data_IF_812814596653
#
_entry.id   IF_812814596653
#
_cell.length_a   1.000
_cell.length_b   1.000
_cell.length_c   1.000
_cell.angle_alpha   90.00
_cell.angle_beta   90.00
_cell.angle_gamma   90.00
#
_symmetry.space_group_name_H-M   'P 1'
#
loop_
_entity.id
_entity.type
_entity.pdbx_description
1 polymer ?
#
# COMPACT_ATOMS: atom_id res chain seq x y z
N UNK A 1 23.96 -0.39 16.75
CA UNK A 1 23.79 -1.09 16.19
C UNK A 1 22.08 -0.80 15.22
N UNK A 2 21.81 -0.46 14.37
CA UNK A 2 20.41 0.20 13.83
C UNK A 2 20.00 -1.06 13.49
N UNK A 3 18.84 -1.76 13.97
CA UNK A 3 17.98 -2.36 13.37
C UNK A 3 18.53 -2.75 11.86
N UNK A 4 18.68 -3.77 11.28
CA UNK A 4 18.74 -3.71 9.76
C UNK A 4 17.04 -3.53 9.41
N UNK A 5 16.50 -2.73 8.06
CA UNK A 5 15.55 -2.77 7.33
C UNK A 5 15.09 -3.91 7.56
N UNK A 6 13.73 -4.41 7.67
CA UNK A 6 13.00 -5.92 7.59
C UNK A 6 12.33 -6.36 6.11
N UNK A 7 13.38 -7.13 5.53
CA UNK A 7 12.85 -7.68 3.88
C UNK A 7 11.46 -8.65 4.27
N UNK A 8 10.59 -8.13 4.49
CA UNK A 8 9.59 -8.82 4.35
C UNK A 8 9.46 -10.45 3.38
N UNK A 9 8.83 -11.41 3.63
CA UNK A 9 8.66 -12.51 2.57
C UNK A 9 7.29 -12.04 2.33
N UNK A 10 6.13 -12.53 1.65
CA UNK A 10 5.22 -12.06 1.49
C UNK A 10 4.55 -13.57 1.65
N UNK A 11 3.25 -14.10 1.68
CA UNK A 11 2.73 -15.76 1.86
C UNK A 11 2.21 -15.26 -0.19
N UNK A 12 2.76 -14.87 -0.61
CA UNK A 12 2.29 -15.12 -2.28
C UNK A 12 3.19 -16.23 -3.23
N UNK A 13 2.68 -16.98 -3.06
CA UNK A 13 3.63 -18.35 -3.68
C UNK A 13 3.56 -17.40 -5.65
N UNK A 14 4.59 -19.07 -6.11
CA UNK A 14 4.48 -18.17 -7.87
C UNK A 14 2.89 -18.17 -8.43
N UNK A 15 2.58 -18.55 -8.15
CA UNK A 15 0.92 -19.03 -9.12
C UNK A 15 -0.02 -18.17 -8.54
N UNK A 16 -0.27 -17.30 -6.87
CA UNK A 16 -0.80 -16.28 -6.79
C UNK A 16 -1.01 -15.41 -7.12
N UNK A 17 -1.67 -14.64 -7.74
CA UNK A 17 -2.08 -13.06 -8.22
C UNK A 17 -2.04 -12.34 -6.65
N UNK A 18 -2.58 -12.25 -5.76
CA UNK A 18 -2.79 -11.41 -4.50
C UNK A 18 -2.99 -11.87 -3.53
N UNK A 19 -2.56 -11.91 -2.17
CA UNK A 19 -3.15 -12.06 -0.93
C UNK A 19 -3.63 -10.70 -0.17
N UNK A 20 -4.79 -11.22 0.52
CA UNK A 20 -5.36 -10.12 1.22
C UNK A 20 -5.09 -10.57 2.88
N UNK A 21 -5.09 -9.76 3.30
CA UNK A 21 -4.57 -9.94 5.19
C UNK A 21 -5.48 -8.89 5.77
N UNK A 22 -6.72 -9.34 6.70
CA UNK A 22 -7.94 -8.47 6.86
C UNK A 22 -7.87 -9.05 8.26
N UNK A 23 -7.39 -7.66 9.63
CA UNK A 23 -6.68 -7.90 10.97
C UNK A 23 -7.61 -7.05 11.80
N UNK A 24 -8.26 -7.39 12.80
CA UNK A 24 -8.30 -6.56 14.13
C UNK A 24 -6.92 -6.25 15.11
N UNK A 25 -6.64 -5.55 15.49
CA UNK A 25 -5.50 -5.34 15.98
C UNK A 25 -5.43 -4.37 17.64
N UNK A 26 -4.66 -4.40 18.79
CA UNK A 26 -4.60 -3.30 19.62
C UNK A 26 -3.56 -2.12 19.56
N UNK A 27 -2.36 -2.74 18.44
CA UNK A 27 -1.54 -1.95 18.00
C UNK A 27 -1.23 -2.64 17.21
N UNK A 28 -0.08 -1.58 16.52
CA UNK A 28 0.82 -1.61 15.61
C UNK A 28 1.73 -1.84 16.03
N UNK A 29 2.75 -3.31 16.02
CA UNK A 29 3.99 -3.82 16.37
C UNK A 29 4.78 -4.16 15.21
N UNK A 30 4.47 -4.43 14.30
CA UNK A 30 4.99 -4.55 12.95
C UNK A 30 6.47 -3.58 12.72
N UNK A 31 7.75 -3.80 12.55
CA UNK A 31 8.61 -3.50 12.26
C UNK A 31 8.81 -2.62 10.64
N UNK A 32 9.75 -1.28 10.56
CA UNK A 32 9.68 -0.63 9.58
C UNK A 32 10.24 -1.72 8.31
N UNK A 33 9.84 -2.04 7.28
CA UNK A 33 10.15 -3.07 5.85
C UNK A 33 10.00 -2.87 4.62
N UNK A 34 10.53 -3.46 3.77
CA UNK A 34 10.01 -3.32 2.49
C UNK A 34 9.96 -4.46 1.90
N UNK A 35 9.17 -5.10 0.74
CA UNK A 35 8.99 -6.54 -0.21
C UNK A 35 8.89 -6.08 -1.56
N UNK A 36 9.18 -7.06 -2.25
CA UNK A 36 8.84 -7.25 -3.66
C UNK A 36 7.60 -7.00 -4.30
N UNK A 37 6.69 -7.41 -3.69
CA UNK A 37 5.02 -7.22 -4.01
C UNK A 37 4.68 -5.88 -3.91
N UNK A 38 3.89 -5.23 -4.51
CA UNK A 38 2.98 -4.36 -4.53
C UNK A 38 2.23 -4.49 -3.20
N UNK A 39 1.89 -3.24 -2.72
CA UNK A 39 0.41 -3.16 -1.76
C UNK A 39 -0.49 -1.93 -2.16
N UNK A 40 -1.51 -2.13 -1.19
CA UNK A 40 -2.47 -1.28 -0.92
C UNK A 40 -2.62 -1.77 0.46
N UNK A 41 -2.77 -1.01 1.31
CA UNK A 41 -2.69 -1.14 2.27
C UNK A 41 -3.77 0.29 3.05
N UNK A 42 -4.61 -0.17 3.58
CA UNK A 42 -6.05 0.44 4.69
C UNK A 42 -6.07 -0.04 6.22
N UNK A 43 -6.24 1.31 6.76
CA UNK A 43 -6.43 1.45 7.92
C UNK A 43 -7.73 2.22 8.37
N UNK A 44 -8.42 1.95 9.36
CA UNK A 44 -9.36 2.46 10.24
C UNK A 44 -9.22 2.41 11.38
N UNK A 45 -10.00 3.65 11.83
CA UNK A 45 -9.87 3.65 13.89
C UNK A 45 -8.63 3.73 14.17
N UNK A 46 -7.65 4.55 13.19
CA UNK A 46 -6.04 4.57 13.43
C UNK A 46 -5.63 6.04 13.80
N UNK A 47 -6.69 6.87 14.59
CA UNK A 47 -6.25 8.15 14.35
C UNK A 47 -4.84 8.19 15.64
N UNK A 48 -4.18 9.26 15.34
CA UNK A 48 -2.84 9.63 15.61
C UNK A 48 -1.72 8.34 15.42
N UNK A 49 -2.11 7.07 14.80
CA UNK A 49 -0.66 6.74 14.44
C UNK A 49 0.45 7.46 13.82
N UNK A 50 1.33 6.99 13.73
CA UNK A 50 2.42 7.19 12.78
C UNK A 50 2.78 6.30 11.64
N UNK A 51 2.34 7.12 10.29
CA UNK A 51 3.13 6.46 8.76
C UNK A 51 4.45 6.82 8.64
N UNK A 52 5.08 5.97 7.80
CA UNK A 52 6.17 6.54 7.48
C UNK A 52 6.25 5.65 6.24
N UNK A 53 6.81 6.35 4.86
CA UNK A 53 6.74 6.28 3.59
C UNK A 53 7.86 6.63 2.67
N UNK A 54 8.80 6.10 2.86
CA UNK A 54 10.16 6.76 2.48
C UNK A 54 10.61 7.76 3.45
N UNK A 55 10.87 8.81 3.03
CA UNK A 55 11.36 10.07 3.32
C UNK A 55 10.00 10.92 4.03
N UNK A 56 8.97 10.36 3.80
CA UNK A 56 7.56 11.01 4.33
C UNK A 56 7.31 10.31 5.73
N UNK A 57 6.97 11.48 6.66
CA UNK A 57 6.68 11.15 7.94
C UNK A 57 5.33 11.63 8.48
N UNK A 58 4.20 11.15 8.91
CA UNK A 58 3.17 11.52 9.16
C UNK A 58 2.30 11.03 10.25
N UNK A 59 1.29 12.33 10.95
CA UNK A 59 0.53 11.29 11.48
C UNK A 59 -1.14 11.25 11.45
N UNK A 60 -1.34 10.34 11.13
CA UNK A 60 -3.00 9.85 10.46
C UNK A 60 -3.80 10.27 11.39
N UNK A 61 -4.87 10.54 10.13
CA UNK A 61 -6.10 10.64 10.95
C UNK A 61 -7.08 8.88 11.28
N UNK A 62 -8.42 9.29 11.31
CA UNK A 62 -9.45 8.18 11.34
C UNK A 62 -9.01 6.78 10.36
N UNK A 63 -8.79 6.80 9.09
CA UNK A 63 -8.89 6.48 7.90
C UNK A 63 -7.16 6.98 7.28
N UNK A 64 -6.81 5.62 6.75
CA UNK A 64 -5.85 5.71 5.74
C UNK A 64 -5.38 4.72 4.57
N UNK A 65 -5.38 5.60 3.36
CA UNK A 65 -5.08 4.31 2.41
C UNK A 65 -4.02 4.72 1.33
N UNK A 66 -3.09 3.70 1.39
CA UNK A 66 -1.50 4.00 0.67
C UNK A 66 -1.31 2.90 -0.44
N UNK A 67 -0.98 3.41 -1.69
CA UNK A 67 -1.17 2.63 -2.66
C UNK A 67 1.20 2.87 -2.65
N UNK A 68 2.07 1.20 -2.69
CA UNK A 68 2.77 1.32 -3.22
C UNK A 68 3.54 0.24 -3.74
N UNK A 69 4.31 0.60 -5.12
CA UNK A 69 4.49 0.07 -5.45
C UNK A 69 5.97 -0.52 -6.03
N UNK A 70 6.43 0.20 -5.59
CA UNK A 70 7.83 0.21 -5.48
C UNK A 70 8.85 -1.12 -4.57
N UNK A 71 9.83 -1.91 -5.41
CA UNK A 71 10.29 -2.89 -3.86
C UNK A 71 11.16 -2.58 -2.95
N UNK A 72 12.16 -0.86 -3.30
CA UNK A 72 12.60 -0.67 -2.31
C UNK A 72 12.01 0.26 -1.22
N UNK A 73 10.70 0.81 -0.96
CA UNK A 73 10.03 1.93 -0.30
C UNK A 73 9.80 0.95 0.82
N UNK A 74 10.65 1.69 2.19
CA UNK A 74 10.52 1.39 3.19
C UNK A 74 9.50 1.85 3.48
N UNK A 75 8.61 1.18 4.64
CA UNK A 75 7.12 1.37 4.99
C UNK A 75 6.63 1.13 6.59
N UNK A 76 6.28 1.60 6.97
CA UNK A 76 5.84 1.10 8.35
C UNK A 76 4.23 2.35 9.07
N UNK A 77 3.49 1.59 9.97
CA UNK A 77 2.41 2.56 10.86
C UNK A 77 2.69 1.86 11.88
N UNK A 78 3.05 3.29 12.61
CA UNK A 78 3.57 2.99 14.24
C UNK A 78 2.54 3.53 14.79
N UNK A 79 1.88 3.29 15.96
CA UNK A 79 1.18 3.24 17.35
C UNK A 79 1.43 4.96 17.52
N UNK A 80 2.55 5.47 18.03
CA UNK A 80 2.79 6.75 18.31
C UNK A 80 1.75 7.37 19.48
N UNK A 81 0.52 8.40 18.61
CA UNK A 81 -0.30 8.45 19.85
C UNK A 81 -1.73 8.23 19.91
N UNK A 82 -1.90 6.79 18.93
CA UNK A 82 -2.91 6.30 18.54
C UNK A 82 -3.69 5.45 20.13
N UNK A 83 -4.51 5.97 20.65
CA UNK A 83 -5.20 5.40 21.81
C UNK A 83 -6.50 4.44 21.20
N UNK A 84 -6.70 3.97 19.78
CA UNK A 84 -7.74 3.01 19.93
C UNK A 84 -6.70 1.46 19.88
N UNK A 85 -7.95 0.93 20.69
CA UNK A 85 -7.75 -0.42 20.75
C UNK A 85 -8.26 -1.54 19.73
N UNK A 86 -8.78 -1.05 18.66
CA UNK A 86 -9.62 -2.01 17.82
C UNK A 86 -8.78 -1.25 16.60
N UNK A 87 -8.14 -1.30 16.01
CA UNK A 87 -7.80 -1.03 14.51
C UNK A 87 -7.89 -2.36 13.91
N UNK A 88 -8.34 -1.65 12.26
CA UNK A 88 -9.13 -2.69 11.36
C UNK A 88 -7.90 -2.11 10.57
N UNK A 89 -7.02 -3.19 9.75
CA UNK A 89 -6.19 -3.29 8.76
C UNK A 89 -6.33 -4.34 7.54
N UNK A 90 -6.66 -3.72 6.50
CA UNK A 90 -6.89 -4.48 5.68
C UNK A 90 -5.54 -4.28 4.49
N UNK A 91 -5.09 -5.48 4.25
CA UNK A 91 -3.35 -5.09 3.63
C UNK A 91 -3.32 -5.81 2.53
N UNK A 92 -3.60 -5.68 1.35
CA UNK A 92 -3.93 -6.36 0.08
C UNK A 92 -2.48 -6.32 -0.81
N UNK A 93 -1.96 -7.38 -1.03
CA UNK A 93 -0.37 -7.46 -1.89
C UNK A 93 -0.74 -8.38 -3.02
N UNK A 94 -0.21 -7.97 -3.98
CA UNK A 94 0.04 -8.27 -4.75
C UNK A 94 0.42 -8.09 -6.65
N UNK A 95 0.45 -8.81 -7.45
CA UNK A 95 1.51 -8.57 -8.39
C UNK A 95 0.60 -7.88 -9.67
N UNK A 96 0.81 -6.75 -10.63
CA UNK A 96 0.79 -6.40 -11.86
C UNK A 96 2.06 -6.16 -12.50
N UNK A 97 2.09 -6.39 -14.12
CA UNK A 97 3.09 -6.02 -15.11
C UNK A 97 2.97 -5.07 -15.68
N UNK A 98 4.19 -3.99 -14.87
CA UNK A 98 4.20 -2.67 -15.33
C UNK A 98 5.12 -2.31 -16.78
N UNK A 99 6.28 -3.41 -16.48
CA UNK A 99 7.54 -3.30 -17.30
C UNK A 99 7.30 -3.19 -18.53
N UNK A 100 6.65 -4.78 -19.20
CA UNK A 100 6.60 -5.23 -20.39
C UNK A 100 5.59 -4.56 -21.26
N UNK A 101 6.11 -4.14 -22.33
CA UNK A 101 5.91 -3.20 -23.28
C UNK A 101 4.35 -3.89 -23.60
N UNK A 102 4.18 -5.31 -24.05
CA UNK A 102 2.86 -5.97 -24.08
C UNK A 102 2.07 -6.00 -22.99
N UNK A 103 2.44 -5.76 -21.88
CA UNK A 103 1.31 -5.83 -20.50
C UNK A 103 0.09 -5.50 -20.76
N UNK A 104 -0.71 -5.63 -20.63
CA UNK A 104 -2.27 -5.51 -20.28
C UNK A 104 -2.77 -3.92 -20.17
N UNK A 105 -1.72 -4.36 -18.77
CA UNK A 105 -1.89 -2.37 -18.02
C UNK A 105 -1.31 -1.24 -18.81
N UNK A 106 -0.81 -1.78 -19.78
CA UNK A 106 -0.38 -0.23 -20.79
C UNK A 106 -1.57 -0.13 -22.08
N UNK A 107 -2.64 -0.37 -21.95
CA UNK A 107 -3.91 -0.74 -22.53
C UNK A 107 -4.33 0.55 -22.11
N UNK A 108 -5.24 1.39 -23.48
CA UNK A 108 -6.27 2.13 -23.25
C UNK A 108 -7.34 2.28 -22.16
N UNK A 109 -7.64 0.73 -22.25
CA UNK A 109 -8.92 0.90 -20.47
C UNK A 109 -8.25 1.02 -19.58
N UNK A 110 -6.46 0.52 -19.42
CA UNK A 110 -5.80 0.81 -18.15
C UNK A 110 -5.34 2.16 -17.43
N UNK A 111 -4.85 2.67 -18.85
CA UNK A 111 -4.73 3.84 -18.65
C UNK A 111 -4.69 4.73 -17.37
N UNK A 112 -5.28 5.36 -16.91
CA UNK A 112 -5.72 5.92 -15.35
C UNK A 112 -4.77 5.30 -14.35
N UNK A 113 -5.07 3.45 -14.52
CA UNK A 113 -4.48 2.75 -13.33
C UNK A 113 -3.12 3.06 -13.76
N UNK A 114 -2.79 2.61 -15.06
CA UNK A 114 -1.23 2.33 -14.67
C UNK A 114 -0.53 3.49 -14.43
N UNK A 115 -0.51 4.79 -15.03
CA UNK A 115 -0.46 5.93 -14.58
C UNK A 115 -0.44 6.17 -12.67
N UNK A 116 -1.36 5.82 -12.46
CA UNK A 116 -1.74 5.75 -10.72
C UNK A 116 -0.40 4.89 -10.32
N UNK A 117 -0.09 3.92 -10.70
CA UNK A 117 0.62 2.71 -10.18
C UNK A 117 2.34 3.57 -10.42
N UNK A 118 2.49 4.08 -11.63
CA UNK A 118 3.83 4.76 -11.62
C UNK A 118 3.58 5.81 -10.63
N UNK A 119 3.02 6.78 -10.48
CA UNK A 119 3.17 7.76 -9.50
C UNK A 119 3.65 6.94 -7.92
N UNK A 120 3.28 5.95 -7.62
CA UNK A 120 2.96 5.01 -6.46
C UNK A 120 3.99 4.48 -6.01
N UNK A 121 5.11 4.59 -6.98
CA UNK A 121 6.74 4.14 -6.52
C UNK A 121 7.28 5.26 -5.71
N UNK A 122 6.88 5.99 -5.88
CA UNK A 122 7.10 6.81 -4.46
C UNK A 122 6.18 7.12 -3.29
N UNK A 123 5.12 5.76 -3.17
CA UNK A 123 3.81 6.04 -2.22
C UNK A 123 2.86 6.85 -2.50
N UNK A 124 1.68 6.61 -2.47
CA UNK A 124 0.82 7.48 -2.93
C UNK A 124 -0.63 7.10 -2.10
N UNK A 125 -0.81 8.35 -1.13
CA UNK A 125 -1.90 8.35 -0.14
C UNK A 125 -3.15 9.09 -0.60
N UNK A 126 -4.52 8.66 -0.56
CA UNK A 126 -5.99 8.86 -0.98
C UNK A 126 -6.59 10.37 0.12
N UNK A 127 -7.14 10.76 -0.48
CA UNK A 127 -7.90 11.72 -0.10
C UNK A 127 -9.28 10.76 0.83
N UNK A 128 -10.06 11.33 2.06
CA UNK A 128 -11.28 10.42 2.46
C UNK A 128 -11.88 10.35 1.86
N UNK A 129 -12.33 11.17 0.68
CA UNK A 129 -13.29 10.96 -0.51
C UNK A 129 -13.13 9.91 -1.27
N UNK A 130 -11.79 9.50 -1.78
CA UNK A 130 -11.66 8.65 -2.56
C UNK A 130 -11.53 7.08 -1.83
N UNK A 131 -10.88 7.03 -0.35
CA UNK A 131 -11.33 6.07 0.79
C UNK A 131 -12.67 5.55 0.47
N UNK A 132 -13.92 6.78 0.95
CA UNK A 132 -15.11 6.43 1.07
C UNK A 132 -15.39 5.66 0.02
N UNK A 133 -15.29 6.36 -1.56
CA UNK A 133 -15.50 5.71 -2.43
C UNK A 133 -15.09 3.83 -2.39
N UNK A 134 -14.13 3.66 -2.20
CA UNK A 134 -14.17 2.03 -2.23
C UNK A 134 -13.90 1.64 -0.96
N UNK A 135 -14.56 2.12 -0.10
CA UNK A 135 -15.08 1.43 1.20
C UNK A 135 -15.50 0.04 0.90
N UNK A 136 -16.18 -0.03 0.78
CA UNK A 136 -17.22 -1.44 0.77
C UNK A 136 -16.82 -1.93 0.02
N UNK A 137 -15.78 -1.70 -0.95
CA UNK A 137 -15.08 -2.79 -2.06
C UNK A 137 -14.01 -3.14 -1.08
N UNK A 138 -13.19 -2.66 -0.51
CA UNK A 138 -11.98 -3.00 0.87
C UNK A 138 -12.88 -4.16 1.81
N UNK A 139 -13.98 -3.64 2.34
CA UNK A 139 -14.39 -4.35 3.92
C UNK A 139 -15.47 -6.03 2.78
N UNK A 140 -15.40 -5.65 1.48
CA UNK A 140 -16.26 -7.24 0.69
C UNK A 140 -14.63 -7.64 0.50
N UNK A 141 -13.65 -7.20 -0.01
CA UNK A 141 -12.18 -7.91 -1.02
C UNK A 141 -11.89 -9.54 0.17
N UNK A 142 -11.93 -9.12 1.58
CA UNK A 142 -11.19 -10.53 2.69
C UNK A 142 -11.83 -11.91 2.41
N UNK A 143 -13.88 -11.05 2.29
CA UNK A 143 -14.48 -11.93 1.92
C UNK A 143 -14.79 -13.32 0.96
N UNK A 144 -14.81 -12.45 0.27
CA UNK A 144 -14.56 -13.04 -1.60
C UNK A 144 -13.37 -14.44 -1.12
N UNK A 145 -14.26 -15.84 -0.97
CA UNK A 145 -14.13 -16.83 -1.34
C UNK A 145 -13.30 -17.59 -2.77
N UNK A 146 -13.79 -16.82 -3.63
CA UNK A 146 -13.23 -17.34 -5.18
C UNK A 146 -12.39 -16.12 -5.49
N UNK A 147 -10.90 -16.77 -5.69
CA UNK A 147 -10.14 -15.71 -6.13
C UNK A 147 -9.78 -14.90 -7.10
N UNK A 148 -10.98 -15.24 -8.38
CA UNK A 148 -11.05 -14.40 -9.47
C UNK A 148 -12.19 -13.30 -8.71
N UNK A 149 -12.82 -13.60 -7.88
CA UNK A 149 -13.93 -12.41 -7.80
C UNK A 149 -12.64 -11.51 -6.38
N UNK A 150 -11.96 -11.76 -5.67
CA UNK A 150 -11.32 -11.02 -5.08
C UNK A 150 -10.15 -10.16 -6.53
N UNK A 151 -9.82 -10.64 -7.01
CA UNK A 151 -9.04 -10.27 -8.28
C UNK A 151 -9.66 -8.90 -8.92
N UNK A 152 -11.09 -9.45 -9.45
CA UNK A 152 -11.80 -8.52 -9.72
C UNK A 152 -12.11 -6.86 -8.68
N UNK A 153 -12.50 -7.42 -7.74
CA UNK A 153 -12.50 -6.05 -6.66
C UNK A 153 -11.06 -5.48 -6.45
N UNK A 154 -10.31 -6.37 -6.61
CA UNK A 154 -8.75 -5.13 -6.70
C UNK A 154 -9.04 -4.60 -7.86
N UNK A 155 -8.62 -4.86 -9.25
CA UNK A 155 -8.66 -3.60 -10.10
C UNK A 155 -10.16 -3.14 -9.84
N UNK A 156 -11.16 -3.03 -9.70
CA UNK A 156 -12.50 -2.20 -9.29
C UNK A 156 -11.60 -0.97 -8.48
N UNK A 157 -11.15 -1.43 -7.67
CA UNK A 157 -10.64 -0.82 -6.13
C UNK A 157 -9.83 0.17 -7.45
N UNK A 158 -8.68 -0.33 -7.65
CA UNK A 158 -7.38 0.74 -8.41
C UNK A 158 -8.46 1.52 -9.32
N UNK A 159 -9.28 1.06 -10.44
CA UNK A 159 -9.68 1.58 -11.03
C UNK A 159 -10.73 3.36 -10.66
N UNK A 160 -11.27 2.96 -9.46
CA UNK A 160 -11.88 3.82 -9.20
C UNK A 160 -10.81 4.96 -7.99
N UNK A 161 -10.00 4.34 -7.31
CA UNK A 161 -8.92 5.34 -7.04
C UNK A 161 -8.15 6.34 -8.21
N UNK A 162 -7.66 5.72 -9.36
CA UNK A 162 -6.87 6.26 -10.66
C UNK A 162 -8.02 7.43 -10.87
N UNK A 163 -9.22 7.44 -10.96
CA UNK A 163 -10.35 8.73 -11.22
C UNK A 163 -9.81 9.81 -10.12
N UNK A 164 -9.51 10.21 -9.02
CA UNK A 164 -9.13 11.05 -7.97
C UNK A 164 -7.92 11.74 -8.36
N UNK A 165 -7.88 13.07 -8.65
CA UNK A 165 -6.56 13.86 -9.04
C UNK A 165 -5.85 14.19 -7.66
N UNK A 166 -6.47 14.17 -6.38
CA UNK A 166 -6.05 14.40 -5.26
C UNK A 166 -5.03 13.70 -4.42
N UNK A 167 -5.24 12.42 -4.54
CA UNK A 167 -3.94 11.78 -4.51
C UNK A 167 -2.39 12.37 -4.35
N UNK A 168 -1.67 12.17 -3.33
CA UNK A 168 -0.68 12.83 -3.31
C UNK A 168 0.48 11.66 -2.73
N UNK A 169 1.52 12.47 -3.29
CA UNK A 169 2.92 11.52 -3.11
C UNK A 169 3.53 11.57 -1.77
N UNK A 170 4.07 10.43 -1.63
CA UNK A 170 4.24 10.47 -0.10
C UNK A 170 5.81 10.91 -0.03
N UNK A 171 6.57 9.48 -0.99
CA UNK A 171 7.78 10.29 -0.51
C UNK A 171 8.41 10.69 -2.25
N UNK A 172 9.51 11.80 -1.34
CA UNK A 172 10.44 12.07 -2.48
C UNK A 172 11.20 11.50 -3.37
N UNK A 173 11.76 9.88 -3.65
CA UNK A 173 12.45 9.36 -4.16
C UNK A 173 11.63 7.72 -3.76
N UNK A 174 11.80 7.17 -5.02
CA UNK A 174 11.64 5.58 -4.80
C UNK A 174 12.65 4.86 -3.92
N UNK A 175 13.40 5.22 -3.77
CA UNK A 175 14.69 4.48 -3.00
C UNK A 175 14.81 5.22 -1.92
N UNK A 176 14.92 4.35 -1.21
CA UNK A 176 15.17 4.16 0.34
C UNK A 176 16.81 4.03 0.88
N UNK A 177 17.32 3.87 -0.23
CA UNK A 177 19.19 3.95 0.36
C UNK A 177 19.81 4.99 0.29
N UNK A 178 19.72 5.29 0.89
CA UNK A 178 20.64 6.27 1.80
C UNK A 178 21.89 5.65 1.48
N UNK A 179 22.76 5.53 0.83
CA UNK A 179 24.01 5.48 0.30
C UNK A 179 24.77 6.17 1.34
N UNK A 180 25.44 5.59 2.33
CA UNK A 180 26.14 6.04 3.55
C UNK A 180 27.62 5.70 2.51
N UNK A 181 27.75 6.70 1.38
CA UNK A 181 29.17 6.37 0.96
C UNK A 181 29.99 6.93 1.61
N UNK A 182 30.53 6.41 3.25
CA UNK A 182 31.96 7.21 3.83
C UNK A 182 32.75 7.69 3.01
N UNK A 183 32.85 9.21 2.90
CA UNK A 183 34.17 9.90 2.74
C UNK A 183 34.77 9.01 3.38
N UNK A 184 36.00 8.86 3.15
CA UNK A 184 37.63 8.38 3.52
C UNK A 184 38.65 9.27 2.94
#
# INVERSE_FOLDING_TARGET
MYPGILHEITPLNEHDFMYVADRHKEEFTYPIHCHEIMELNFVENAAGCRRIVGDSIEVIGDYDLVLITSSDLEHVWEQHECKSRDIHEVTIQFRLNLEEKNSPMRTNPFRSVYEMMMRARYGLSFSRQAIMKVYPRLMAISSQQEGFYAVQELFSILYELSKFDDACQLSSSSFAKVNVESES
#
